data_IF_709420218384
#
_entry.id   IF_709420218384
#
_cell.length_a   1.000
_cell.length_b   1.000
_cell.length_c   1.000
_cell.angle_alpha   90.00
_cell.angle_beta   90.00
_cell.angle_gamma   90.00
#
_symmetry.space_group_name_H-M   'P 1'
#
loop_
_entity.id
_entity.type
_entity.pdbx_description
1 polymer ?
#
# COMPACT_ATOMS: atom_id res chain seq x y z
N UNK A 1 -4.37 -24.61 4.01
CA UNK A 1 -3.09 -24.65 3.38
C UNK A 1 -2.67 -23.55 3.88
N UNK A 2 -1.71 -23.34 4.19
CA UNK A 2 -1.17 -21.56 4.63
C UNK A 2 -0.51 -21.47 3.50
N UNK A 3 -0.44 -20.31 2.50
CA UNK A 3 -0.06 -20.21 1.13
C UNK A 3 0.94 -18.95 1.63
N UNK A 4 2.26 -18.88 1.30
CA UNK A 4 2.76 -17.39 1.87
C UNK A 4 3.33 -16.62 0.56
N UNK A 5 2.72 -15.48 1.10
CA UNK A 5 2.67 -14.18 -0.53
C UNK A 5 3.68 -13.21 0.25
N UNK A 6 4.88 -13.19 -1.00
CA UNK A 6 6.02 -12.71 -0.65
C UNK A 6 5.66 -10.76 -1.21
N UNK A 7 5.62 -10.07 -1.47
CA UNK A 7 5.19 -8.43 -1.63
C UNK A 7 6.61 -8.04 -1.43
N UNK A 8 7.06 -7.48 -3.09
CA UNK A 8 7.70 -6.76 -3.37
C UNK A 8 7.81 -4.87 -3.05
N UNK A 9 8.19 -4.25 -1.71
CA UNK A 9 8.14 -2.87 -2.51
C UNK A 9 9.43 -2.54 -3.53
N UNK A 10 8.92 -1.68 -4.55
CA UNK A 10 10.17 -1.15 -5.16
C UNK A 10 9.94 0.12 -5.12
N UNK A 11 10.88 1.20 -4.75
CA UNK A 11 10.70 2.73 -4.51
C UNK A 11 9.37 3.25 -3.63
N UNK A 12 9.98 3.02 -2.43
CA UNK A 12 9.38 3.66 -1.53
C UNK A 12 9.21 5.44 -1.59
N UNK A 13 7.89 5.92 -1.63
CA UNK A 13 7.53 7.44 -1.92
C UNK A 13 8.55 7.83 -0.48
N UNK A 14 10.05 8.57 -0.38
CA UNK A 14 10.00 9.09 0.75
C UNK A 14 9.73 10.14 1.39
N UNK A 15 8.61 10.99 0.93
CA UNK A 15 7.43 11.79 1.21
C UNK A 15 7.04 11.74 2.42
N UNK A 16 6.57 12.50 3.50
CA UNK A 16 5.78 12.17 4.90
C UNK A 16 4.36 12.15 4.27
N UNK A 17 3.44 11.08 4.03
CA UNK A 17 2.30 11.04 4.14
C UNK A 17 0.85 11.90 4.65
N UNK A 18 1.37 12.59 5.54
CA UNK A 18 0.65 13.56 5.64
C UNK A 18 0.78 14.85 5.29
N UNK A 19 1.38 14.93 4.26
CA UNK A 19 1.92 16.03 3.39
C UNK A 19 1.12 15.73 2.28
N UNK A 20 0.47 14.76 1.44
CA UNK A 20 -0.36 14.39 0.64
C UNK A 20 -1.35 15.10 0.78
N UNK A 21 -1.94 15.31 -0.15
CA UNK A 21 -3.30 15.91 -0.68
C UNK A 21 -4.84 14.44 -0.54
N UNK A 22 -5.56 15.02 0.59
CA UNK A 22 -6.59 13.75 0.23
C UNK A 22 -7.21 13.44 -0.88
N UNK A 23 -6.82 11.98 -1.01
CA UNK A 23 -7.89 11.51 -1.76
C UNK A 23 -9.13 10.98 -1.14
N UNK A 24 -10.10 10.21 -2.03
CA UNK A 24 -10.75 9.24 -1.57
C UNK A 24 -10.11 7.33 -0.66
N UNK A 25 -8.95 7.32 -1.47
CA UNK A 25 -8.88 5.68 -1.03
C UNK A 25 -7.59 6.30 0.10
N UNK A 26 -6.77 7.54 0.14
CA UNK A 26 -5.73 8.24 0.47
C UNK A 26 -5.38 9.43 0.21
N UNK A 27 -3.91 9.23 -0.04
CA UNK A 27 -3.41 10.57 -0.31
C UNK A 27 -2.54 10.65 -1.52
N UNK A 28 -2.43 11.76 -2.15
CA UNK A 28 -1.89 12.17 -3.57
C UNK A 28 -0.19 12.68 -3.37
N UNK A 29 0.81 12.28 -3.95
CA UNK A 29 1.95 12.76 -3.39
C UNK A 29 2.21 13.25 -4.78
N UNK A 30 2.65 14.73 -4.59
CA UNK A 30 2.86 15.58 -5.91
C UNK A 30 4.62 15.18 -6.25
N UNK A 31 5.29 14.91 -5.21
CA UNK A 31 6.14 14.36 -5.57
C UNK A 31 6.61 13.09 -6.37
N UNK A 32 5.90 11.91 -5.99
CA UNK A 32 6.10 11.00 -6.55
C UNK A 32 4.96 10.94 -8.35
N UNK A 33 4.35 12.19 -7.99
CA UNK A 33 3.00 12.18 -9.06
C UNK A 33 2.40 11.35 -9.33
N UNK A 34 1.89 10.61 -7.80
CA UNK A 34 1.21 9.27 -7.13
C UNK A 34 0.14 9.29 -6.50
N UNK A 35 -1.23 8.67 -6.57
CA UNK A 35 -1.58 8.39 -5.30
C UNK A 35 -1.40 7.05 -4.36
N UNK A 36 -1.43 7.01 -3.11
CA UNK A 36 -0.92 6.80 -2.38
C UNK A 36 -1.89 5.91 -1.44
N UNK A 37 -2.13 4.54 -1.68
CA UNK A 37 -3.70 4.12 -0.81
C UNK A 37 -3.12 3.66 0.28
N UNK A 38 -4.33 4.35 1.57
CA UNK A 38 -3.88 3.86 2.91
C UNK A 38 -4.72 2.65 3.31
N UNK A 39 -3.67 1.63 3.32
CA UNK A 39 -4.02 0.31 4.19
C UNK A 39 -3.67 0.04 5.70
N UNK A 40 -3.80 0.89 6.07
CA UNK A 40 -3.21 0.52 7.31
C UNK A 40 -4.30 0.19 8.10
N UNK A 41 -5.59 0.20 7.80
CA UNK A 41 -7.22 -0.23 8.20
C UNK A 41 -7.73 -1.57 7.55
N UNK A 42 -7.01 -2.08 6.50
CA UNK A 42 -7.31 -3.25 5.34
C UNK A 42 -7.16 -4.54 6.42
N UNK A 43 -8.18 -5.26 6.18
CA UNK A 43 -7.78 -7.06 6.50
C UNK A 43 -6.69 -7.59 5.46
N UNK A 44 -5.59 -8.07 5.88
CA UNK A 44 -4.92 -9.02 5.09
C UNK A 44 -5.48 -9.29 4.10
N UNK A 45 -6.73 -10.05 4.04
CA UNK A 45 -7.25 -10.40 3.05
C UNK A 45 -8.04 -9.59 1.85
N UNK A 46 -8.26 -8.84 2.49
CA UNK A 46 -8.46 -7.84 1.63
C UNK A 46 -7.55 -6.97 1.18
N UNK A 47 -6.38 -6.70 1.13
CA UNK A 47 -5.27 -6.27 0.88
C UNK A 47 -4.69 -7.36 0.04
N UNK A 48 -4.38 -8.33 0.20
CA UNK A 48 -4.30 -9.73 -0.69
C UNK A 48 -5.03 -9.68 -1.99
N UNK A 49 -6.45 -9.52 -1.80
CA UNK A 49 -7.48 -9.33 -2.67
C UNK A 49 -7.36 -8.61 -3.60
N UNK A 50 -7.19 -7.17 -3.18
CA UNK A 50 -6.62 -5.86 -3.94
C UNK A 50 -5.22 -6.21 -4.93
N UNK A 51 -4.49 -6.76 -4.26
CA UNK A 51 -2.96 -6.55 -4.81
C UNK A 51 -3.13 -7.65 -6.11
N UNK A 52 -3.78 -9.01 -6.01
CA UNK A 52 -4.04 -9.75 -6.92
C UNK A 52 -4.66 -9.27 -7.99
N UNK A 53 -6.11 -8.50 -7.85
CA UNK A 53 -7.19 -7.79 -8.85
C UNK A 53 -6.45 -6.61 -9.66
N UNK A 54 -4.97 -6.10 -9.20
CA UNK A 54 -4.41 -4.98 -9.59
C UNK A 54 -3.82 -5.72 -11.07
N UNK A 55 -3.68 -5.51 -12.18
CA UNK A 55 -2.52 -5.78 -13.24
C UNK A 55 -1.51 -4.84 -13.32
N UNK A 56 -1.37 -3.57 -12.35
CA UNK A 56 -0.21 -2.93 -11.91
C UNK A 56 0.01 -2.23 -10.98
N UNK A 57 1.39 -2.22 -10.36
CA UNK A 57 1.95 -1.80 -9.41
C UNK A 57 1.17 -0.05 -8.41
N UNK A 58 0.69 -0.87 -7.11
CA UNK A 58 0.25 -0.03 -6.54
C UNK A 58 1.41 0.80 -5.16
N UNK A 59 0.87 2.12 -5.13
CA UNK A 59 1.75 2.62 -4.05
C UNK A 59 1.00 2.46 -2.91
N UNK A 60 1.57 2.51 -1.75
CA UNK A 60 0.39 1.91 -0.71
C UNK A 60 1.30 2.86 0.86
N UNK A 61 0.47 2.84 1.88
CA UNK A 61 1.10 3.11 3.37
C UNK A 61 0.38 1.59 4.35
N UNK A 62 1.50 1.18 4.86
CA UNK A 62 0.81 -0.34 5.66
C UNK A 62 1.83 0.12 7.07
N UNK A 63 1.15 -0.51 7.84
CA UNK A 63 1.89 -0.55 9.43
C UNK A 63 3.14 -1.22 9.19
N UNK A 64 4.31 0.00 9.66
CA UNK A 64 5.71 -0.78 10.10
C UNK A 64 5.25 -1.78 10.66
N UNK A 65 4.61 -2.39 11.37
CA UNK A 65 4.95 -3.42 12.83
C UNK A 65 4.59 -4.73 12.38
N UNK A 66 4.09 -5.00 10.99
CA UNK A 66 3.79 -6.48 11.05
C UNK A 66 4.59 -6.73 9.72
N UNK A 67 5.71 -7.80 10.82
CA UNK A 67 6.28 -8.40 10.08
C UNK A 67 5.16 -9.38 9.29
N UNK A 68 4.75 -9.14 7.83
CA UNK A 68 3.73 -9.54 7.01
C UNK A 68 4.46 -11.36 6.78
N UNK A 69 4.42 -12.28 7.76
CA UNK A 69 4.49 -13.21 7.46
C UNK A 69 3.12 -14.09 6.89
N UNK A 70 2.65 -13.72 5.78
CA UNK A 70 1.51 -14.27 5.16
C UNK A 70 2.52 -15.40 4.74
#
# INVERSE_FOLDING_TARGET
>A
MKTNSIILISNPCSEQFSTFEQTTAGGFSNLCEKEVIDFRHIPDKALLDYLQSKKENSCGILNHLDYILL
#
